data_IF_445770743560
#
_entry.id   IF_445770743560
#
_cell.length_a   1.000
_cell.length_b   1.000
_cell.length_c   1.000
_cell.angle_alpha   90.00
_cell.angle_beta   90.00
_cell.angle_gamma   90.00
#
_symmetry.space_group_name_H-M   'P 1'
#
loop_
_entity.id
_entity.type
_entity.pdbx_description
1 polymer ?
#
# COMPACT_ATOMS: atom_id res chain seq x y z
N UNK A 1 2.86 -21.39 -7.07
CA UNK A 1 1.16 -22.28 -6.35
C UNK A 1 -0.08 -20.64 -5.89
N UNK A 2 -0.48 -20.28 -6.39
CA UNK A 2 -1.34 -19.38 -5.38
C UNK A 2 -2.55 -20.26 -4.17
N UNK A 3 -2.15 -19.56 -3.06
CA UNK A 3 -3.04 -20.43 -1.79
C UNK A 3 -4.09 -19.63 -1.74
N UNK A 4 -5.04 -19.93 -0.69
CA UNK A 4 -5.83 -19.23 -0.41
C UNK A 4 -5.24 -17.88 1.01
N UNK A 5 -4.12 -18.38 1.58
CA UNK A 5 -3.40 -17.56 1.91
C UNK A 5 -3.05 -16.28 1.03
N UNK A 6 -2.76 -16.45 0.02
CA UNK A 6 -2.13 -15.47 -0.74
C UNK A 6 -3.41 -14.20 -1.68
N UNK A 7 -4.82 -15.29 -1.49
CA UNK A 7 -5.87 -14.20 -1.76
C UNK A 7 -6.19 -13.31 -0.42
N UNK A 8 -5.90 -14.02 0.35
CA UNK A 8 -6.22 -12.71 1.58
C UNK A 8 -4.99 -11.62 1.61
N UNK A 9 -3.88 -12.13 1.39
CA UNK A 9 -2.89 -10.98 1.46
C UNK A 9 -3.36 -10.28 0.21
N UNK A 10 -3.70 -10.04 -0.75
CA UNK A 10 -4.11 -9.24 -1.61
C UNK A 10 -4.73 -8.32 -1.63
N UNK A 11 -6.14 -8.47 -0.29
CA UNK A 11 -6.88 -8.23 -0.25
C UNK A 11 -6.12 -6.93 0.78
N UNK A 12 -5.40 -7.73 1.57
CA UNK A 12 -4.81 -6.18 2.78
C UNK A 12 -4.14 -5.34 1.70
N UNK A 13 -3.03 -6.36 0.92
CA UNK A 13 -2.78 -4.53 -0.22
C UNK A 13 -3.45 -3.68 -0.73
N UNK A 14 -4.87 -4.59 -1.29
CA UNK A 14 -6.16 -3.55 -1.84
C UNK A 14 -6.47 -2.30 -0.52
N UNK A 15 -6.63 -3.12 0.63
CA UNK A 15 -7.16 -2.17 1.79
C UNK A 15 -5.65 -1.21 2.21
N UNK A 16 -4.31 -1.52 2.11
CA UNK A 16 -3.41 -0.80 2.17
C UNK A 16 -3.33 0.49 0.98
N UNK A 17 -3.56 0.47 -0.25
CA UNK A 17 -3.92 1.10 -1.14
C UNK A 17 -4.98 1.93 -0.90
N UNK A 18 -5.82 1.50 -0.62
CA UNK A 18 -7.37 2.44 -0.26
C UNK A 18 -6.49 3.34 1.08
N UNK A 19 -6.40 2.91 1.84
CA UNK A 19 -5.66 3.89 3.17
C UNK A 19 -5.05 4.98 2.35
N UNK A 20 -3.92 4.56 1.44
CA UNK A 20 -3.18 6.14 0.60
C UNK A 20 -3.55 6.90 0.05
N UNK A 21 -4.93 6.50 -0.83
CA UNK A 21 -5.87 7.11 -1.30
C UNK A 21 -6.37 8.32 -0.49
N UNK A 22 -6.91 7.74 0.78
CA UNK A 22 -7.59 8.18 1.58
C UNK A 22 -6.69 9.06 2.52
N UNK A 23 -5.84 9.34 2.60
CA UNK A 23 -4.68 9.67 3.51
C UNK A 23 -4.60 11.05 2.89
N UNK A 24 -3.73 10.43 1.42
CA UNK A 24 -3.45 11.52 0.28
C UNK A 24 -4.51 13.00 -0.03
N UNK A 25 -5.54 12.89 0.39
CA UNK A 25 -6.18 13.70 0.33
C UNK A 25 -6.18 14.99 1.18
N UNK A 26 -5.53 14.92 2.05
CA UNK A 26 -4.79 15.84 3.02
C UNK A 26 -3.50 16.68 2.26
N UNK A 27 -3.14 16.08 0.77
CA UNK A 27 -2.23 17.00 0.12
C UNK A 27 -2.80 18.23 -0.68
N UNK A 28 -2.10 19.76 -0.36
CA UNK A 28 -3.15 20.54 -0.89
C UNK A 28 -3.30 20.48 -2.70
N UNK A 29 -2.37 20.36 -2.97
CA UNK A 29 -1.89 20.43 -4.40
C UNK A 29 -2.13 19.02 -5.35
N UNK A 30 -3.12 19.26 -6.16
CA UNK A 30 -3.10 17.96 -6.93
C UNK A 30 -2.23 17.52 -7.62
N UNK A 31 -1.27 17.88 -8.24
CA UNK A 31 -0.46 17.49 -8.81
C UNK A 31 0.99 16.16 -7.81
N UNK A 32 0.99 16.97 -6.63
CA UNK A 32 2.05 16.27 -5.69
C UNK A 32 1.22 14.91 -5.00
N UNK A 33 -0.20 14.96 -4.83
CA UNK A 33 -1.02 14.27 -4.70
C UNK A 33 -1.24 13.05 -5.91
N UNK A 34 -1.52 13.54 -6.80
CA UNK A 34 -1.10 12.43 -7.83
C UNK A 34 0.35 11.75 -8.03
N UNK A 35 1.28 12.30 -7.75
CA UNK A 35 2.89 11.67 -7.58
C UNK A 35 2.82 11.13 -6.54
N UNK A 36 2.38 11.48 -5.50
CA UNK A 36 2.64 10.65 -4.25
C UNK A 36 1.89 9.51 -4.35
N UNK A 37 0.32 9.21 -5.06
CA UNK A 37 -0.48 8.02 -5.43
C UNK A 37 -0.07 7.21 -6.52
N UNK A 38 0.84 7.83 -7.17
CA UNK A 38 1.38 7.22 -8.38
C UNK A 38 2.94 6.37 -7.86
N UNK A 39 3.86 6.93 -6.94
CA UNK A 39 4.79 6.07 -6.40
C UNK A 39 4.50 5.05 -5.28
N UNK A 40 3.35 5.74 -4.78
CA UNK A 40 2.85 4.05 -3.59
C UNK A 40 2.31 3.32 -4.67
N UNK A 41 1.75 3.14 -5.74
CA UNK A 41 1.41 2.26 -6.55
C UNK A 41 2.58 1.58 -7.22
N UNK A 42 3.45 2.56 -7.37
CA UNK A 42 4.63 1.69 -8.42
C UNK A 42 5.53 0.85 -7.43
N UNK A 43 5.51 0.88 -6.04
CA UNK A 43 6.12 0.13 -4.73
C UNK A 43 5.34 -1.06 -4.78
N UNK A 44 3.68 -0.65 -4.69
CA UNK A 44 3.12 -2.31 -5.06
C UNK A 44 3.12 -2.69 -6.15
N UNK A 45 3.20 -2.24 -7.44
CA UNK A 45 3.16 -3.09 -8.49
C UNK A 45 5.16 -3.41 -8.69
N UNK A 46 5.84 -2.78 -8.46
CA UNK A 46 7.07 -3.68 -8.12
C UNK A 46 7.45 -4.92 -7.51
N UNK A 47 6.53 -5.43 -6.56
CA UNK A 47 6.09 -6.47 -6.38
C UNK A 47 4.70 -7.76 -6.55
N UNK A 48 4.37 -6.76 -7.35
CA UNK A 48 2.69 -8.07 -7.84
C UNK A 48 3.41 -9.35 -8.32
N UNK A 49 4.55 -9.79 -8.43
CA UNK A 49 4.90 -11.13 -8.70
C UNK A 49 5.46 -11.51 -7.59
N UNK A 50 5.83 -11.04 -6.34
CA UNK A 50 5.61 -11.98 -5.03
C UNK A 50 4.72 -13.04 -4.85
N UNK A 51 5.41 -14.42 -4.22
CA UNK A 51 4.77 -15.27 -3.87
C UNK A 51 5.33 -15.92 -2.65
N UNK A 52 6.47 -15.43 -2.05
CA UNK A 52 6.59 -15.95 -0.65
C UNK A 52 5.91 -15.15 0.47
N UNK A 53 4.91 -15.74 1.10
CA UNK A 53 3.84 -15.51 2.01
C UNK A 53 4.48 -14.67 2.96
N UNK A 54 5.68 -14.90 3.69
CA UNK A 54 6.50 -14.34 4.26
C UNK A 54 6.83 -12.90 4.40
N UNK A 55 7.48 -12.65 2.97
CA UNK A 55 7.79 -11.81 2.24
C UNK A 55 6.80 -10.87 1.78
N UNK A 56 5.64 -11.05 1.62
CA UNK A 56 4.61 -10.22 1.19
C UNK A 56 3.78 -9.76 2.92
N UNK A 57 3.77 -10.65 3.47
CA UNK A 57 3.26 -9.86 5.27
C UNK A 57 4.56 -8.68 5.12
N UNK A 58 5.55 -9.02 5.36
CA UNK A 58 6.67 -8.03 5.94
C UNK A 58 6.56 -6.40 4.65
N UNK A 59 6.51 -7.04 3.73
CA UNK A 59 5.93 -5.84 2.52
C UNK A 59 4.41 -4.79 3.15
N UNK A 60 3.57 -5.54 3.17
CA UNK A 60 2.47 -5.46 3.90
C UNK A 60 2.74 -4.42 5.46
N UNK A 61 3.61 -5.10 6.46
CA UNK A 61 3.62 -4.17 7.58
C UNK A 61 4.63 -2.83 7.28
N UNK A 62 5.59 -2.93 6.64
CA UNK A 62 6.47 -1.80 5.93
C UNK A 62 5.49 -0.80 5.13
N UNK A 63 4.38 -1.42 4.42
CA UNK A 63 4.00 0.17 3.54
C UNK A 63 3.04 0.37 4.46
N UNK A 64 2.13 -0.47 5.62
CA UNK A 64 1.34 0.76 7.06
C UNK A 64 2.58 1.31 7.82
N UNK A 65 3.71 1.07 8.36
CA UNK A 65 4.49 2.12 8.65
C UNK A 65 4.84 3.40 8.05
N UNK A 66 5.24 3.26 6.73
CA UNK A 66 5.77 3.86 5.84
C UNK A 66 4.55 4.94 5.64
N UNK A 67 3.18 4.24 5.63
CA UNK A 67 1.92 5.21 5.11
C UNK A 67 1.31 5.83 6.55
N UNK A 68 1.37 5.81 7.66
CA UNK A 68 1.34 6.19 9.06
C UNK A 68 2.36 7.46 9.00
N UNK A 69 3.40 7.21 8.85
CA UNK A 69 4.82 8.38 8.68
C UNK A 69 4.16 9.34 7.26
N UNK A 70 3.51 9.09 6.54
CA UNK A 70 3.47 10.14 5.22
C UNK A 70 2.20 10.45 5.53
N UNK A 71 1.18 9.86 6.05
CA UNK A 71 -0.45 10.28 6.58
C UNK A 71 -0.49 10.32 7.95
N UNK A 72 -0.19 11.12 8.83
CA UNK A 72 -0.58 11.03 10.33
C UNK A 72 -1.73 11.10 10.41
N UNK A 73 -2.56 10.19 10.92
CA UNK A 73 -4.43 10.47 11.24
C UNK A 73 -4.81 9.12 10.26
N UNK A 74 -4.05 8.73 9.40
CA UNK A 74 -4.91 7.59 8.18
C UNK A 74 -5.45 6.42 9.17
N UNK A 75 -6.30 5.79 9.70
CA UNK A 75 -6.50 4.51 9.41
C UNK A 75 -6.43 3.55 8.87
N UNK A 76 -5.71 2.40 9.32
CA UNK A 76 -4.57 1.62 8.75
C UNK A 76 -5.23 0.06 8.77
#
# INVERSE_FOLDING_TARGET
>A
MLTFQHFLLKGQVYSLYRSAIRGSRGIPDPQARKETLNWIRSEIEQHRSENDIEKIKSLIGHGKRSLKQYFPGTQL
#
